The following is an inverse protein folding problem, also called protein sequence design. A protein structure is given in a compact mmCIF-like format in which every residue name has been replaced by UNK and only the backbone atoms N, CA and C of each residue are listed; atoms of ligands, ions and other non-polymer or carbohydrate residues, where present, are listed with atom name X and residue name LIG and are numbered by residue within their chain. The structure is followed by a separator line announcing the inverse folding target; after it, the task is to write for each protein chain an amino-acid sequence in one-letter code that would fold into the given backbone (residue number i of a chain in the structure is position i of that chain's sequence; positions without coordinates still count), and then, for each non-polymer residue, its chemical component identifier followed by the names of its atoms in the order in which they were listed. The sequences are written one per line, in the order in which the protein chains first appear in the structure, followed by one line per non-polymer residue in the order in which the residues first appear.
data_IF_426028203642
#
_entry.id   IF_426028203642
#
_cell.length_a   1.000
_cell.length_b   1.000
_cell.length_c   1.000
_cell.angle_alpha   90.00
_cell.angle_beta   90.00
_cell.angle_gamma   90.00
#
_symmetry.space_group_name_H-M   'P 1'
#
loop_
_entity.id
_entity.type
_entity.pdbx_description
1 polymer ?
#
# COMPACT_ATOMS: atom_id res chain seq x y z
N UNK A 1 -70.80 -15.53 -33.34
CA UNK A 1 -69.32 -15.64 -31.99
C UNK A 1 -68.49 -14.24 -32.42
N UNK A 2 -68.81 -13.27 -31.51
CA UNK A 2 -68.09 -12.11 -31.35
C UNK A 2 -66.72 -11.79 -30.96
N UNK A 3 -65.62 -11.90 -31.67
CA UNK A 3 -64.42 -11.87 -31.09
C UNK A 3 -64.57 -10.16 -30.55
N UNK A 4 -64.07 -10.13 -28.99
CA UNK A 4 -63.86 -9.04 -28.74
C UNK A 4 -62.13 -8.70 -28.64
N UNK A 5 -61.53 -7.87 -29.13
CA UNK A 5 -60.05 -7.58 -29.01
C UNK A 5 -60.03 -6.39 -27.90
N UNK A 6 -59.38 -7.31 -26.77
CA UNK A 6 -58.94 -5.95 -25.96
C UNK A 6 -57.58 -5.76 -26.15
N UNK A 7 -57.82 -4.08 -26.53
CA UNK A 7 -56.46 -3.11 -26.56
C UNK A 7 -55.81 -2.99 -25.17
N UNK A 8 -54.64 -3.40 -25.03
CA UNK A 8 -53.65 -3.21 -24.54
C UNK A 8 -53.11 -1.86 -24.84
N UNK A 9 -53.39 -1.16 -23.65
CA UNK A 9 -52.97 0.47 -23.80
C UNK A 9 -51.02 0.05 -23.10
N UNK A 10 -49.94 0.87 -24.22
CA UNK A 10 -49.12 1.08 -23.51
C UNK A 10 -48.87 2.21 -22.65
N UNK A 11 -48.96 1.97 -21.71
CA UNK A 11 -48.73 3.37 -20.32
C UNK A 11 -46.95 3.47 -20.80
N UNK A 12 -46.72 4.69 -21.14
CA UNK A 12 -45.53 5.04 -21.11
C UNK A 12 -45.00 5.05 -20.28
N UNK A 13 -43.59 4.27 -20.56
CA UNK A 13 -42.43 4.29 -19.17
C UNK A 13 -41.49 5.20 -19.04
N UNK A 14 -41.99 6.42 -19.30
CA UNK A 14 -41.68 7.39 -19.49
C UNK A 14 -41.27 8.60 -18.01
N UNK A 15 -42.19 7.98 -17.12
CA UNK A 15 -41.67 8.30 -15.63
C UNK A 15 -40.60 7.80 -14.51
N UNK A 16 -40.47 6.66 -14.92
CA UNK A 16 -39.31 5.64 -15.01
C UNK A 16 -38.11 5.81 -15.41
N UNK A 17 -37.78 6.07 -16.41
CA UNK A 17 -36.72 7.05 -17.64
C UNK A 17 -35.98 8.41 -16.68
N UNK A 18 -37.28 9.61 -16.79
CA UNK A 18 -36.98 10.37 -16.12
C UNK A 18 -36.64 10.35 -14.35
N UNK A 19 -36.90 9.55 -13.97
CA UNK A 19 -36.72 9.25 -12.19
C UNK A 19 -35.48 8.88 -12.60
N UNK A 20 -34.86 7.75 -13.54
CA UNK A 20 -33.39 7.29 -13.55
C UNK A 20 -32.51 8.33 -14.33
N UNK A 21 -32.93 9.10 -14.89
CA UNK A 21 -32.04 10.66 -15.23
C UNK A 21 -31.76 11.42 -14.22
N UNK A 22 -32.98 11.77 -13.36
CA UNK A 22 -32.81 12.21 -12.18
C UNK A 22 -31.71 12.05 -11.00
N UNK A 23 -31.72 10.89 -11.14
CA UNK A 23 -31.42 10.18 -10.36
C UNK A 23 -29.63 9.99 -10.80
N UNK A 24 -29.30 9.62 -11.91
CA UNK A 24 -28.31 9.72 -12.51
C UNK A 24 -27.24 11.22 -12.68
N UNK A 25 -28.96 12.21 -13.17
CA UNK A 25 -27.84 13.77 -12.16
C UNK A 25 -27.67 13.56 -11.10
N UNK A 26 -27.86 13.45 -10.27
CA UNK A 26 -27.85 13.40 -8.76
C UNK A 26 -26.95 12.56 -8.90
N UNK A 27 -26.60 11.78 -9.09
CA UNK A 27 -25.02 10.96 -8.72
C UNK A 27 -23.71 11.58 -9.32
N UNK A 28 -24.00 12.50 -9.89
CA UNK A 28 -22.82 13.32 -10.52
C UNK A 28 -23.12 14.86 -9.17
N UNK A 29 -23.71 14.87 -8.91
CA UNK A 29 -23.43 16.42 -7.84
C UNK A 29 -22.44 15.50 -6.95
N UNK A 30 -21.30 16.68 -6.90
CA UNK A 30 -20.72 16.35 -5.13
C UNK A 30 -21.59 16.36 -3.67
N UNK A 31 -20.71 15.85 -2.88
CA UNK A 31 -21.58 15.61 -1.68
C UNK A 31 -21.12 17.22 -1.21
N UNK A 32 -22.62 17.48 -0.49
CA UNK A 32 -22.65 19.78 -0.42
C UNK A 32 -22.89 19.73 1.12
N UNK A 33 -22.17 18.26 2.42
CA UNK A 33 -22.63 18.63 3.31
C UNK A 33 -21.67 18.92 4.12
N UNK A 34 -21.51 19.39 5.62
CA UNK A 34 -20.10 19.56 6.50
C UNK A 34 -19.48 18.39 6.01
N UNK A 35 -18.01 18.62 5.99
CA UNK A 35 -17.08 17.97 5.78
C UNK A 35 -17.09 17.18 7.57
N UNK A 36 -17.03 15.82 7.69
CA UNK A 36 -16.77 15.57 9.43
C UNK A 36 -15.91 15.41 10.03
N UNK A 37 -15.73 15.71 11.04
CA UNK A 37 -14.20 16.04 12.16
C UNK A 37 -13.32 15.69 12.02
N UNK A 38 -12.28 15.88 11.90
CA UNK A 38 -11.38 15.37 12.33
C UNK A 38 -10.47 14.19 10.92
N UNK A 39 -11.36 14.39 9.77
CA UNK A 39 -11.00 13.91 8.90
C UNK A 39 -9.51 14.07 8.12
N UNK A 40 -8.59 13.51 7.90
CA UNK A 40 -7.37 13.17 7.65
C UNK A 40 -7.66 13.89 5.69
N UNK A 41 -6.40 14.63 5.35
CA UNK A 41 -6.68 14.96 4.00
C UNK A 41 -6.24 13.85 2.93
N UNK A 42 -7.06 14.03 1.95
CA UNK A 42 -6.85 12.68 0.46
C UNK A 42 -4.97 12.83 0.26
N UNK A 43 -4.19 11.40 0.18
CA UNK A 43 -3.30 11.38 -0.56
C UNK A 43 -3.46 10.97 -1.62
N UNK A 44 -2.45 11.39 -3.05
CA UNK A 44 -2.46 10.89 -4.18
C UNK A 44 -1.35 10.97 -4.67
N UNK A 45 -0.58 9.91 -4.65
CA UNK A 45 0.98 9.73 -5.19
C UNK A 45 0.85 8.96 -6.70
N UNK A 46 1.28 9.77 -7.89
CA UNK A 46 1.05 9.07 -9.18
C UNK A 46 2.43 9.25 -9.36
N UNK A 47 2.47 8.01 -10.41
CA UNK A 47 4.10 7.10 -11.14
C UNK A 47 4.72 6.42 -9.99
N UNK A 48 3.54 5.61 -9.24
CA UNK A 48 4.22 4.32 -8.16
C UNK A 48 5.26 3.67 -9.02
N UNK A 49 4.83 3.21 -10.13
CA UNK A 49 5.93 2.35 -10.77
C UNK A 49 7.33 2.76 -11.72
N UNK A 50 6.78 3.84 -11.58
CA UNK A 50 8.66 4.75 -11.76
C UNK A 50 9.63 4.36 -10.88
N UNK A 51 10.69 3.52 -11.11
CA UNK A 51 11.33 3.01 -9.94
C UNK A 51 12.49 3.71 -10.66
N UNK A 52 12.89 4.28 -11.99
CA UNK A 52 13.85 5.34 -12.22
C UNK A 52 13.62 6.66 -11.56
N UNK A 53 12.84 7.06 -10.80
CA UNK A 53 11.86 8.25 -10.39
C UNK A 53 13.68 9.47 -9.90
N UNK A 54 13.57 10.50 -9.14
CA UNK A 54 14.46 10.92 -8.21
C UNK A 54 15.24 10.47 -7.14
N UNK A 55 16.21 10.03 -7.23
CA UNK A 55 16.85 8.86 -6.36
C UNK A 55 16.79 9.71 -4.71
N UNK A 56 16.77 10.78 -4.57
CA UNK A 56 15.98 11.49 -3.49
C UNK A 56 15.47 10.82 -2.30
N UNK A 57 14.20 9.95 -3.78
CA UNK A 57 13.15 9.76 -2.81
C UNK A 57 13.19 8.65 -1.87
N UNK A 58 14.24 7.80 -2.64
CA UNK A 58 14.60 6.70 -1.95
C UNK A 58 15.53 6.62 -1.03
N UNK A 59 14.55 6.40 0.61
CA UNK A 59 15.30 6.52 1.61
C UNK A 59 15.82 5.21 2.07
N UNK A 60 17.16 5.44 2.68
CA UNK A 60 18.02 3.83 3.12
C UNK A 60 17.65 3.76 4.26
N UNK A 61 17.42 2.38 4.11
CA UNK A 61 17.21 1.05 5.31
C UNK A 61 18.23 -0.25 6.04
N UNK A 62 18.73 -0.36 4.75
CA UNK A 62 20.01 -0.84 4.91
C UNK A 62 21.11 -0.77 3.45
N UNK A 63 22.53 -1.51 4.14
CA UNK A 63 23.41 -1.87 2.68
C UNK A 63 22.34 -2.31 1.54
N UNK A 64 22.33 -1.54 -0.14
CA UNK A 64 21.30 -2.15 -1.01
C UNK A 64 19.86 -2.36 -0.69
N UNK A 65 19.47 -1.45 0.67
CA UNK A 65 17.80 -1.97 0.27
C UNK A 65 17.33 -0.51 0.75
N UNK A 66 16.23 -0.12 0.20
CA UNK A 66 15.93 0.93 0.31
C UNK A 66 13.96 1.18 0.36
N UNK A 67 13.95 2.36 1.04
CA UNK A 67 11.86 2.46 1.10
C UNK A 67 11.74 3.78 0.22
N UNK A 68 10.80 3.68 -0.11
CA UNK A 68 9.91 4.76 -0.82
C UNK A 68 8.56 4.86 0.14
N UNK A 69 8.42 5.95 1.08
CA UNK A 69 6.96 5.96 1.57
C UNK A 69 5.90 6.53 0.74
N UNK A 70 4.94 5.56 1.02
CA UNK A 70 3.56 6.11 0.03
C UNK A 70 2.78 6.67 1.31
N UNK A 71 2.43 6.17 2.99
CA UNK A 71 1.71 6.38 3.68
C UNK A 71 2.32 5.98 4.77
N UNK A 72 2.47 7.42 5.71
CA UNK A 72 2.89 7.04 7.29
C UNK A 72 1.35 7.42 8.30
N UNK A 73 0.60 6.65 8.55
CA UNK A 73 -0.41 6.52 9.33
C UNK A 73 0.03 6.52 11.04
N UNK A 74 0.24 7.26 11.42
CA UNK A 74 1.21 7.67 12.91
C UNK A 74 -0.12 7.19 13.61
N UNK A 75 -1.32 7.82 13.11
CA UNK A 75 -2.63 7.53 14.74
C UNK A 75 -3.20 6.35 14.06
N UNK A 76 -2.78 5.71 13.24
CA UNK A 76 -3.85 4.21 12.82
C UNK A 76 -2.20 3.12 12.72
N UNK A 77 -0.95 3.61 13.36
CA UNK A 77 -0.01 2.62 13.33
C UNK A 77 0.93 1.72 12.31
N UNK A 78 0.35 2.66 11.18
CA UNK A 78 0.64 1.19 10.15
C UNK A 78 1.23 2.70 8.75
N UNK A 79 1.86 1.96 8.10
CA UNK A 79 2.80 2.07 6.94
C UNK A 79 2.90 1.86 5.85
N UNK A 80 2.90 2.14 4.65
CA UNK A 80 2.59 1.98 3.24
C UNK A 80 4.08 2.29 2.77
N UNK A 81 4.76 1.66 1.87
CA UNK A 81 5.86 1.64 1.08
C UNK A 81 6.09 0.82 -0.08
N UNK A 82 6.94 1.04 -0.57
CA UNK A 82 7.56 0.77 -1.88
C UNK A 82 9.39 0.28 -1.48
N UNK A 83 9.64 -1.06 -0.84
CA UNK A 83 10.72 -1.75 -1.21
C UNK A 83 11.05 -1.93 -2.45
N UNK A 84 12.56 -1.39 -2.29
CA UNK A 84 13.77 -1.45 -3.44
C UNK A 84 14.83 -2.23 -2.68
N UNK A 85 15.04 -3.44 -3.29
CA UNK A 85 16.41 -3.90 -3.27
C UNK A 85 17.08 -4.26 -4.24
N UNK A 86 18.33 -4.21 -4.19
CA UNK A 86 19.43 -4.44 -5.33
C UNK A 86 21.08 -5.26 -4.81
N UNK A 87 20.32 -6.02 -3.86
CA UNK A 87 21.23 -7.32 -3.47
C UNK A 87 20.35 -8.59 -3.02
N UNK A 88 21.25 -9.51 -3.18
CA UNK A 88 20.78 -10.85 -3.34
C UNK A 88 21.04 -11.49 -1.70
N UNK A 89 20.44 -13.02 -1.34
CA UNK A 89 20.89 -13.70 -0.15
C UNK A 89 19.81 -13.19 1.32
N UNK A 90 19.70 -13.48 2.19
CA UNK A 90 19.37 -12.72 3.38
C UNK A 90 18.85 -11.68 3.67
N UNK A 91 17.99 -10.80 3.85
CA UNK A 91 17.72 -9.89 4.02
C UNK A 91 17.58 -9.47 5.56
N UNK A 92 16.45 -10.05 6.21
CA UNK A 92 16.34 -10.07 7.72
C UNK A 92 15.37 -11.14 7.63
N UNK A 93 15.45 -11.57 9.58
CA UNK A 93 14.41 -12.37 9.97
C UNK A 93 13.44 -11.74 10.57
N UNK A 94 12.42 -11.50 10.93
CA UNK A 94 11.40 -10.58 11.96
C UNK A 94 10.22 -11.16 12.20
N UNK A 95 9.12 -11.02 12.94
CA UNK A 95 8.27 -11.33 13.62
C UNK A 95 7.14 -10.59 12.93
N UNK A 96 5.74 -10.27 12.36
CA UNK A 96 4.78 -8.92 12.43
C UNK A 96 4.14 -8.85 14.04
N UNK A 97 3.75 -7.56 14.10
CA UNK A 97 2.94 -7.10 14.99
C UNK A 97 1.44 -7.22 14.36
N UNK A 98 1.06 -7.15 13.38
CA UNK A 98 0.03 -6.95 12.89
C UNK A 98 0.14 -7.29 11.79
N UNK A 99 -1.03 -7.71 10.42
CA UNK A 99 -0.61 -8.35 9.41
C UNK A 99 0.06 -7.38 8.10
N UNK A 100 0.65 -7.63 7.28
CA UNK A 100 0.89 -7.59 6.40
C UNK A 100 0.50 -8.08 5.06
N UNK A 101 0.51 -6.58 3.91
CA UNK A 101 0.05 -6.77 2.55
C UNK A 101 1.30 -6.72 1.59
N UNK A 102 1.64 -7.52 0.88
CA UNK A 102 2.69 -7.26 -0.54
C UNK A 102 2.32 -7.19 -1.76
N UNK A 103 2.55 -6.93 -2.10
CA UNK A 103 2.72 -6.80 -4.09
C UNK A 103 3.56 -6.49 -4.33
N UNK A 104 4.42 -7.71 -5.44
CA UNK A 104 5.56 -7.51 -6.07
C UNK A 104 5.02 -6.80 -7.15
N UNK A 105 5.79 -5.95 -7.53
CA UNK A 105 5.99 -4.67 -9.28
C UNK A 105 7.35 -5.19 -9.53
N UNK A 106 8.51 -6.20 -9.44
CA UNK A 106 9.73 -6.42 -9.97
C UNK A 106 10.18 -7.36 -8.92
N UNK A 107 10.73 -8.67 -9.83
CA UNK A 107 11.40 -9.72 -9.46
C UNK A 107 10.52 -10.51 -8.97
N UNK A 108 11.37 -10.97 -8.01
CA UNK A 108 10.82 -12.33 -7.21
C UNK A 108 11.82 -12.19 -5.52
N UNK A 109 11.12 -12.76 -4.76
CA UNK A 109 11.31 -13.39 -3.22
C UNK A 109 10.96 -14.64 -2.54
N UNK A 110 11.89 -14.38 -1.55
CA UNK A 110 10.88 -15.94 -0.84
C UNK A 110 11.01 -15.56 0.34
N UNK A 111 10.37 -16.58 1.48
CA UNK A 111 10.25 -16.77 2.86
C UNK A 111 10.98 -18.33 2.98
N UNK A 112 11.96 -18.60 3.75
CA UNK A 112 12.78 -19.75 4.37
C UNK A 112 11.37 -20.58 4.35
N UNK A 113 10.97 -20.23 5.43
CA UNK A 113 9.30 -21.37 6.58
C UNK A 113 8.27 -21.51 5.14
N UNK A 114 8.82 -20.58 3.81
CA UNK A 114 7.04 -21.49 3.54
C UNK A 114 7.77 -21.82 1.83
N UNK A 115 6.83 -22.87 1.35
CA UNK A 115 7.03 -23.45 0.38
C UNK A 115 6.87 -22.29 -1.15
N UNK A 116 6.60 -21.27 -0.88
CA UNK A 116 5.71 -20.74 -1.94
C UNK A 116 6.78 -19.33 -2.16
N UNK A 117 6.78 -19.01 -3.76
CA UNK A 117 7.68 -17.72 -4.05
C UNK A 117 6.50 -16.70 -4.25
N UNK A 118 7.41 -15.70 -3.90
CA UNK A 118 6.10 -13.81 -4.58
C UNK A 118 7.43 -13.24 -5.73
N UNK A 119 6.67 -13.35 -6.95
CA UNK A 119 6.74 -12.95 -8.02
C UNK A 119 6.37 -12.49 -8.71
N UNK A 120 6.69 -11.23 -9.65
CA UNK A 120 6.20 -9.98 -10.02
C UNK A 120 4.68 -10.55 -10.16
N UNK A 121 3.92 -9.32 -10.48
CA UNK A 121 2.63 -8.93 -10.53
C UNK A 121 2.00 -9.87 -9.61
N UNK A 122 1.98 -10.71 -8.39
CA UNK A 122 1.82 -11.37 -7.33
C UNK A 122 1.56 -10.60 -6.15
N UNK A 123 0.52 -11.17 -5.20
CA UNK A 123 0.41 -10.72 -3.99
C UNK A 123 0.17 -11.68 -2.71
N UNK A 124 0.73 -11.25 -1.57
CA UNK A 124 1.12 -12.18 -0.56
C UNK A 124 0.10 -11.61 0.68
N UNK A 125 0.20 -12.77 1.63
CA UNK A 125 -0.59 -12.02 2.84
C UNK A 125 0.29 -12.59 3.89
N UNK A 126 0.85 -11.85 4.60
CA UNK A 126 1.68 -12.46 6.11
C UNK A 126 0.52 -12.11 7.08
N UNK A 127 0.02 -13.15 8.25
CA UNK A 127 -0.80 -12.81 8.91
C UNK A 127 0.18 -12.71 10.22
N UNK A 128 -0.52 -11.50 11.29
CA UNK A 128 -0.02 -11.10 12.86
C UNK A 128 0.82 -12.11 13.23
N UNK A 129 1.80 -12.33 13.82
CA UNK A 129 2.28 -12.91 14.47
C UNK A 129 3.58 -14.03 13.70
N UNK A 130 3.45 -14.42 12.39
CA UNK A 130 4.08 -14.95 11.22
C UNK A 130 5.65 -14.62 11.37
N UNK A 131 6.27 -15.24 11.61
CA UNK A 131 7.84 -15.19 12.00
C UNK A 131 8.73 -15.47 10.59
N UNK A 132 9.30 -15.14 9.61
CA UNK A 132 9.68 -14.97 8.82
C UNK A 132 11.01 -14.99 8.39
N UNK A 133 12.25 -15.71 7.63
CA UNK A 133 13.39 -15.28 7.07
C UNK A 133 13.32 -14.58 5.69
N UNK A 134 13.50 -13.64 5.13
CA UNK A 134 12.90 -12.93 3.30
C UNK A 134 14.70 -13.05 2.85
N UNK A 135 14.54 -14.27 1.53
CA UNK A 135 15.55 -13.93 0.85
C UNK A 135 15.25 -13.27 -0.43
N UNK A 136 16.35 -12.98 -1.08
CA UNK A 136 16.37 -12.81 -2.71
C UNK A 136 16.88 -13.22 -3.33
N UNK A 137 16.80 -14.14 -4.22
CA UNK A 137 17.64 -15.43 -5.07
C UNK A 137 18.51 -14.58 -5.64
N UNK A 138 19.51 -15.38 -6.25
CA UNK A 138 21.24 -14.67 -6.67
C UNK A 138 20.26 -14.13 -8.16
N UNK A 139 19.56 -14.57 -8.85
CA UNK A 139 19.47 -14.21 -10.33
C UNK A 139 18.28 -13.02 -10.21
N UNK A 140 18.16 -12.34 -8.92
CA UNK A 140 17.38 -11.63 -9.06
C UNK A 140 18.32 -9.60 -8.69
N UNK A 141 18.34 -9.12 -10.01
CA UNK A 141 19.26 -8.70 -10.26
C UNK A 141 18.46 -6.59 -8.89
N UNK A 142 17.02 -7.10 -8.90
CA UNK A 142 16.57 -6.28 -8.53
C UNK A 142 15.02 -6.56 -7.74
N UNK A 143 14.70 -6.67 -7.06
CA UNK A 143 13.50 -6.73 -6.29
C UNK A 143 12.66 -5.26 -5.97
N UNK A 144 11.09 -5.12 -6.20
CA UNK A 144 10.41 -4.45 -5.86
C UNK A 144 9.21 -5.06 -5.72
N UNK A 145 8.72 -4.24 -4.21
CA UNK A 145 7.76 -5.10 -3.44
C UNK A 145 7.05 -3.81 -2.94
N UNK A 146 6.03 -3.64 -3.05
CA UNK A 146 4.99 -2.24 -2.47
C UNK A 146 3.99 -3.50 -1.09
N UNK A 147 4.72 -2.65 0.17
CA UNK A 147 4.17 -3.48 1.18
C UNK A 147 3.25 -2.30 2.04
N UNK A 148 2.08 -3.16 2.55
CA UNK A 148 1.52 -2.57 3.49
C UNK A 148 1.53 -3.18 4.63
N UNK A 149 1.79 -2.41 5.91
CA UNK A 149 2.49 -2.78 7.52
C UNK A 149 1.66 -2.28 8.30
N UNK A 150 1.00 -3.09 8.99
CA UNK A 150 0.04 -2.68 9.91
C UNK A 150 0.96 -3.26 11.21
N UNK A 151 1.57 -2.60 12.37
CA UNK A 151 1.85 -2.42 13.32
C UNK A 151 3.63 -2.68 13.19
N UNK A 152 4.58 -3.39 13.25
CA UNK A 152 6.08 -3.23 13.47
C UNK A 152 6.46 -4.70 13.08
N UNK A 153 7.77 -4.42 12.56
CA UNK A 153 8.26 -5.72 12.32
C UNK A 153 9.70 -5.81 13.68
N UNK A 154 9.18 -6.73 14.52
CA UNK A 154 10.06 -6.81 14.94
C UNK A 154 11.24 -7.83 14.76
N UNK A 155 12.41 -7.44 14.47
CA UNK A 155 13.30 -8.53 14.23
C UNK A 155 14.11 -9.35 15.16
N UNK A 156 14.22 -10.24 14.71
CA UNK A 156 14.25 -11.61 15.48
C UNK A 156 16.01 -12.37 15.15
N UNK A 157 16.41 -12.88 16.60
CA UNK A 157 17.25 -13.52 16.19
C UNK A 157 16.87 -15.17 15.66
N UNK A 158 17.40 -16.45 15.37
CA UNK A 158 17.07 -17.34 14.87
C UNK A 158 16.33 -17.92 15.97
N UNK A 159 16.26 -17.67 17.25
CA UNK A 159 15.57 -18.34 18.65
C UNK A 159 14.46 -17.80 19.14
N UNK A 160 14.10 -16.50 18.18
CA UNK A 160 12.94 -16.14 18.12
C UNK A 160 12.74 -14.26 19.18
N UNK A 161 14.23 -14.13 19.62
CA UNK A 161 14.55 -13.43 20.44
C UNK A 161 14.69 -11.82 19.75
N UNK A 162 13.78 -10.70 20.61
CA UNK A 162 13.71 -9.40 19.78
C UNK A 162 15.18 -8.75 20.13
N UNK A 163 15.96 -8.68 18.64
CA UNK A 163 17.02 -7.72 18.32
C UNK A 163 16.68 -6.07 17.62
N UNK A 164 15.48 -5.58 17.12
CA UNK A 164 15.09 -4.47 17.20
C UNK A 164 13.88 -4.55 16.60
N UNK A 165 13.38 -3.17 16.61
CA UNK A 165 11.89 -2.77 16.01
C UNK A 165 11.73 -1.84 14.72
N UNK A 166 10.81 -1.98 13.77
CA UNK A 166 10.60 -1.16 12.94
C UNK A 166 9.28 -0.88 12.77
N UNK A 167 8.88 0.53 12.96
CA UNK A 167 7.48 0.55 13.27
C UNK A 167 6.94 1.95 12.16
N UNK A 168 5.92 2.59 11.70
CA UNK A 168 5.35 3.93 11.00
C UNK A 168 6.80 5.35 11.76
N UNK A 169 6.77 4.96 13.52
CA UNK A 169 7.75 6.25 14.00
C UNK A 169 8.79 6.24 13.18
N UNK A 170 9.85 5.26 13.57
CA UNK A 170 11.12 4.90 13.13
C UNK A 170 11.18 4.68 11.19
N UNK A 171 10.24 4.69 10.40
CA UNK A 171 10.06 5.04 9.44
C UNK A 171 10.03 6.56 8.84
N UNK A 172 9.16 7.25 9.78
CA UNK A 172 8.92 8.51 9.87
C UNK A 172 10.43 9.33 10.11
N UNK A 173 11.47 8.97 11.09
CA UNK A 173 12.44 9.45 11.16
C UNK A 173 13.21 9.28 10.30
N UNK A 174 13.61 8.18 9.95
CA UNK A 174 14.64 7.81 8.78
C UNK A 174 14.03 8.57 7.35
N UNK A 175 13.01 8.90 7.09
CA UNK A 175 12.58 9.67 6.10
C UNK A 175 12.91 10.95 6.52
N UNK A 176 12.53 11.62 7.50
CA UNK A 176 12.93 12.78 8.07
C UNK A 176 14.59 13.28 7.77
N UNK A 177 15.11 12.99 8.41
CA UNK A 177 16.75 12.49 8.44
C UNK A 177 17.47 12.28 6.88
N UNK A 178 17.11 11.55 6.25
CA UNK A 178 17.17 11.31 4.59
C UNK A 178 16.97 12.61 4.14
N UNK A 179 15.43 13.10 3.64
CA UNK A 179 14.90 14.07 3.16
C UNK A 179 15.74 15.52 3.54
N UNK A 180 15.95 15.58 4.56
CA UNK A 180 16.99 16.66 4.82
C UNK A 180 17.82 17.01 4.32
N UNK A 181 18.89 15.35 4.73
CA UNK A 181 20.68 15.08 4.26
C UNK A 181 20.43 15.58 2.69
N UNK A 182 19.63 14.77 2.03
CA UNK A 182 19.43 15.49 0.36
C UNK A 182 18.67 16.70 -0.06
N UNK A 183 18.74 17.48 0.99
CA UNK A 183 18.12 18.63 0.31
C UNK A 183 16.77 19.01 -0.04
N UNK A 184 15.59 18.02 0.28
CA UNK A 184 14.73 17.84 0.36
C UNK A 184 13.71 18.39 1.56
N UNK A 185 14.05 18.85 2.93
CA UNK A 185 14.12 19.36 3.88
C UNK A 185 13.14 18.31 4.64
N UNK A 186 13.34 18.27 6.23
CA UNK A 186 12.75 16.82 6.92
C UNK A 186 10.91 17.28 7.02
N UNK A 187 10.75 18.42 6.51
CA UNK A 187 9.20 18.52 6.38
C UNK A 187 8.58 17.84 5.11
N UNK A 188 10.06 17.23 3.96
CA UNK A 188 9.25 16.66 2.93
C UNK A 188 8.31 15.32 3.39
N UNK A 189 9.10 14.85 4.53
CA UNK A 189 8.44 13.92 4.75
C UNK A 189 6.85 13.65 5.23
N UNK A 190 6.16 14.88 5.83
CA UNK A 190 5.23 15.34 6.14
C UNK A 190 3.94 15.29 5.40
N UNK A 191 3.95 15.07 3.97
CA UNK A 191 3.50 15.25 2.85
C UNK A 191 2.76 13.59 2.61
N UNK A 192 3.36 12.54 3.27
CA UNK A 192 3.06 11.35 3.83
C UNK A 192 2.06 10.48 4.87
N UNK A 193 2.66 11.66 6.06
CA UNK A 193 1.73 11.34 7.18
C UNK A 193 -0.12 11.57 7.39
N UNK A 194 -0.05 10.88 8.06
CA UNK A 194 -1.61 10.54 8.17
C UNK A 194 -2.10 10.41 9.56
#
# INVERSE_FOLDING_TARGET
MATTTQSVTMISNTSKQEELKERADQAAVPYRGPRLPAVPDDLVIPGIFDFECDERLWVPQAPDVWFRPLLLSVSGGYFVNILRVRRSGILSRHRHAGCVHATVLKGRWHYLEHPWWATEGGYAFEPPGDIHTLEVPEDVKEMVTMFHVTGAYIYVDPDGNPVGVEDVFSKLDKARKHYEAVGLGASFADQFVR
#
